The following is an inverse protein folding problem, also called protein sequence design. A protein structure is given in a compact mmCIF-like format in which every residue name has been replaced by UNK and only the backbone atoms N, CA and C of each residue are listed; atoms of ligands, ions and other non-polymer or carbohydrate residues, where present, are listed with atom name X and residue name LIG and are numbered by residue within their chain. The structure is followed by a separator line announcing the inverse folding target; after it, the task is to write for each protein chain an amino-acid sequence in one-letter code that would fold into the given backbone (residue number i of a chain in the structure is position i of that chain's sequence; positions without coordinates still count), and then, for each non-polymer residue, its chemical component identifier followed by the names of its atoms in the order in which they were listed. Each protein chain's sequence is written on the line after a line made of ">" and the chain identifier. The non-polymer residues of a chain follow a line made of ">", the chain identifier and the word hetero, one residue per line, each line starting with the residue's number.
data_IF_338924357186
#
_entry.id   IF_338924357186
#
_cell.length_a   1.000
_cell.length_b   1.000
_cell.length_c   1.000
_cell.angle_alpha   90.00
_cell.angle_beta   90.00
_cell.angle_gamma   90.00
#
_symmetry.space_group_name_H-M   'P 1'
#
loop_
_entity.id
_entity.type
_entity.pdbx_description
1 polymer ?
#
# COMPACT_ATOMS: atom_id res chain seq x y z
N UNK A 1 16.91 -0.84 -3.28
CA UNK A 1 16.49 0.25 -2.08
C UNK A 1 15.66 1.48 -2.87
N UNK A 2 16.11 2.60 -3.63
CA UNK A 2 15.00 3.29 -4.37
C UNK A 2 13.99 2.62 -5.25
N UNK A 3 14.35 1.48 -5.84
CA UNK A 3 13.01 1.21 -6.59
C UNK A 3 11.90 0.47 -5.55
N UNK A 4 12.12 0.56 -4.40
CA UNK A 4 11.41 -0.08 -3.27
C UNK A 4 10.60 1.45 -2.71
N UNK A 5 11.15 1.96 -2.65
CA UNK A 5 10.66 3.62 -2.45
C UNK A 5 9.82 4.01 -3.38
N UNK A 6 10.02 3.58 -5.10
CA UNK A 6 9.49 4.41 -5.84
C UNK A 6 8.14 3.47 -5.71
N UNK A 7 8.17 2.38 -5.70
CA UNK A 7 6.53 1.62 -5.87
C UNK A 7 5.98 1.79 -4.63
N UNK A 8 6.82 2.49 -3.37
CA UNK A 8 5.46 2.88 -2.33
C UNK A 8 5.21 4.16 -2.63
N UNK A 9 5.93 5.35 -3.35
CA UNK A 9 5.26 6.18 -3.65
C UNK A 9 4.11 6.28 -4.48
N UNK A 10 4.99 5.06 -5.65
CA UNK A 10 3.33 5.47 -6.58
C UNK A 10 1.90 4.35 -6.39
N UNK A 11 2.08 3.64 -4.92
CA UNK A 11 0.93 2.96 -4.32
C UNK A 11 0.41 4.37 -3.25
N UNK A 12 1.15 4.75 -2.98
CA UNK A 12 0.67 5.84 -1.96
C UNK A 12 -0.57 6.79 -3.03
N UNK A 13 0.15 7.06 -3.73
CA UNK A 13 -0.57 8.42 -4.77
C UNK A 13 -1.76 7.56 -5.56
N UNK A 14 -1.87 6.28 -5.83
CA UNK A 14 -2.57 5.32 -6.47
C UNK A 14 -3.54 5.44 -5.39
N UNK A 15 -3.65 4.54 -4.21
CA UNK A 15 -4.22 5.02 -3.12
C UNK A 15 -5.18 6.13 -2.57
N UNK A 16 -4.16 7.01 -2.96
CA UNK A 16 -4.81 8.55 -2.82
C UNK A 16 -6.27 9.12 -3.64
N UNK A 17 -6.01 8.60 -5.09
CA UNK A 17 -6.27 9.09 -6.06
C UNK A 17 -7.84 7.74 -6.01
N UNK A 18 -8.01 7.25 -5.26
CA UNK A 18 -8.86 6.02 -5.18
C UNK A 18 -9.07 5.26 -5.81
N UNK A 19 -7.67 4.75 -6.94
CA UNK A 19 -7.27 3.97 -8.02
C UNK A 19 -7.15 2.48 -7.64
N UNK A 20 -7.88 1.99 -6.47
CA UNK A 20 -7.92 0.53 -5.93
C UNK A 20 -7.48 -0.59 -6.60
N UNK A 21 -7.71 -1.22 -7.94
CA UNK A 21 -7.61 -1.60 -8.57
C UNK A 21 -6.02 -1.41 -9.03
N UNK A 22 -5.78 -0.42 -9.50
CA UNK A 22 -4.35 0.21 -9.92
C UNK A 22 -3.58 0.03 -8.55
N UNK A 23 -3.33 -0.12 -7.43
CA UNK A 23 -2.55 -0.10 -6.04
C UNK A 23 -2.66 -1.57 -6.01
N UNK A 24 -3.23 -2.16 -6.40
CA UNK A 24 -3.52 -3.65 -6.22
C UNK A 24 -2.46 -4.40 -7.21
N UNK A 25 -2.82 -3.40 -8.47
CA UNK A 25 -1.48 -4.11 -9.64
C UNK A 25 -0.17 -3.43 -9.33
N UNK A 26 0.01 -2.42 -8.44
CA UNK A 26 1.35 -1.85 -8.51
C UNK A 26 2.28 -2.66 -6.69
N UNK A 27 1.18 -3.17 -6.21
CA UNK A 27 1.25 -4.07 -5.12
C UNK A 27 1.51 -5.37 -5.54
N UNK A 28 1.39 -5.71 -6.40
CA UNK A 28 1.59 -7.31 -6.96
C UNK A 28 2.37 -7.05 -7.71
N UNK A 29 3.55 -6.17 -8.63
CA UNK A 29 4.11 -5.71 -9.25
C UNK A 29 5.50 -5.97 -8.24
N UNK A 30 5.22 -5.18 -7.33
CA UNK A 30 5.94 -4.94 -6.23
C UNK A 30 6.78 -5.65 -5.43
N UNK A 31 5.62 -6.75 -5.27
CA UNK A 31 5.95 -8.31 -4.39
C UNK A 31 6.37 -9.11 -5.73
N UNK A 32 5.99 -9.25 -6.66
CA UNK A 32 6.95 -10.03 -7.37
C UNK A 32 8.39 -9.72 -8.32
N UNK A 33 8.59 -8.02 -8.31
CA UNK A 33 9.79 -7.51 -8.43
C UNK A 33 10.82 -8.01 -7.35
N UNK A 34 10.53 -7.87 -5.92
CA UNK A 34 10.64 -8.04 -4.65
C UNK A 34 11.16 -9.59 -4.57
N UNK A 35 10.73 -10.43 -5.07
CA UNK A 35 10.71 -11.95 -5.33
C UNK A 35 11.79 -12.40 -6.04
N UNK A 36 11.81 -12.23 -7.25
CA UNK A 36 12.53 -12.82 -8.88
C UNK A 36 13.44 -11.62 -9.47
N UNK A 37 14.11 -10.25 -8.83
CA UNK A 37 14.66 -9.40 -9.05
C UNK A 37 16.20 -9.51 -7.80
N UNK A 38 17.00 -9.91 -8.68
CA UNK A 38 18.64 -9.62 -7.66
C UNK A 38 18.94 -8.28 -7.14
N UNK A 39 17.56 -7.92 -6.54
CA UNK A 39 18.05 -6.33 -5.65
C UNK A 39 19.05 -6.29 -4.64
N UNK A 40 20.10 -5.90 -5.13
CA UNK A 40 21.26 -6.12 -3.32
C UNK A 40 20.17 -4.94 -2.43
N UNK A 41 19.37 -5.79 -1.87
CA UNK A 41 18.74 -5.06 -0.48
C UNK A 41 18.58 -5.97 0.68
N UNK A 42 19.21 -5.24 1.82
CA UNK A 42 19.56 -5.90 2.91
C UNK A 42 17.94 -6.76 3.45
N UNK A 43 18.26 -8.43 3.29
CA UNK A 43 16.69 -9.20 4.09
C UNK A 43 16.20 -8.32 4.90
N UNK A 44 16.30 -7.73 5.79
CA UNK A 44 15.65 -6.94 6.66
C UNK A 44 14.60 -5.91 5.98
N UNK A 45 15.74 -4.90 5.45
CA UNK A 45 14.75 -4.29 4.48
C UNK A 45 13.90 -4.53 3.18
N UNK A 46 14.06 -6.01 2.79
CA UNK A 46 12.81 -6.69 1.99
C UNK A 46 11.84 -7.16 2.40
N UNK A 47 12.29 -7.86 4.59
CA UNK A 47 11.31 -7.93 4.54
C UNK A 47 10.00 -6.78 5.19
N UNK A 48 10.44 -5.82 5.37
CA UNK A 48 9.78 -4.68 5.84
C UNK A 48 8.93 -3.93 4.56
N UNK A 49 9.65 -3.85 3.57
CA UNK A 49 8.96 -3.29 2.12
C UNK A 49 7.70 -4.41 1.81
N UNK A 50 8.16 -5.42 1.85
CA UNK A 50 7.26 -7.09 1.77
C UNK A 50 6.27 -6.76 2.56
N UNK A 51 6.09 -6.46 3.87
CA UNK A 51 5.30 -6.50 4.50
C UNK A 51 4.15 -4.38 4.44
N UNK A 52 4.75 -3.49 4.04
CA UNK A 52 3.93 -2.55 2.99
C UNK A 52 3.35 -2.48 1.97
N UNK A 53 3.85 -3.88 0.92
CA UNK A 53 2.62 -4.16 0.21
C UNK A 53 1.60 -5.54 0.29
N UNK A 54 2.30 -6.41 1.34
CA UNK A 54 0.62 -6.67 1.27
C UNK A 54 -0.30 -6.47 1.99
N UNK A 55 0.37 -5.34 3.42
CA UNK A 55 -0.78 -4.69 4.07
C UNK A 55 -1.52 -4.03 2.87
N UNK A 56 -0.98 -3.08 1.79
CA UNK A 56 -1.96 -2.25 0.94
C UNK A 56 -2.52 -2.94 0.15
N UNK A 57 -2.21 -4.62 -0.26
CA UNK A 57 -2.90 -5.39 -1.44
C UNK A 57 -3.95 -6.02 -0.45
N UNK A 58 -4.02 -6.56 0.84
CA UNK A 58 -5.15 -7.06 1.77
C UNK A 58 -5.94 -5.97 1.94
N UNK A 59 -5.58 -4.36 2.01
CA UNK A 59 -6.56 -3.18 2.32
C UNK A 59 -7.24 -3.15 1.53
N UNK A 60 -6.76 -3.38 0.40
CA UNK A 60 -7.59 -3.06 -1.09
C UNK A 60 -8.50 -3.98 -1.70
N UNK A 61 -8.10 -5.36 -1.17
CA UNK A 61 -8.52 -6.47 -1.64
C UNK A 61 -9.83 -6.30 -0.45
N UNK A 62 -10.13 -6.33 0.95
CA UNK A 62 -10.59 -5.77 2.16
C UNK A 62 -11.80 -5.13 1.47
N UNK A 63 -11.35 -4.08 0.82
CA UNK A 63 -12.39 -3.14 0.21
C UNK A 63 -13.17 -3.35 -0.78
N UNK A 64 -12.79 -4.29 -1.45
CA UNK A 64 -13.38 -4.50 -2.28
C UNK A 64 -14.49 -6.12 -2.17
N UNK A 65 -13.70 -6.67 -1.62
CA UNK A 65 -14.48 -7.87 -0.68
C UNK A 65 -15.67 -7.14 0.03
N UNK A 66 -15.35 -5.78 0.72
CA UNK A 66 -16.91 -5.11 1.38
C UNK A 66 -18.12 -4.58 0.29
N UNK A 67 -17.17 -4.23 -0.81
CA UNK A 67 -18.13 -3.47 -1.96
C UNK A 67 -18.98 -4.64 -2.32
N UNK A 68 -18.24 -5.93 -2.42
CA UNK A 68 -19.12 -7.23 -3.03
C UNK A 68 -20.16 -7.71 -2.30
N UNK A 69 -20.13 -8.00 -0.76
CA UNK A 69 -20.38 -7.91 -0.06
C UNK A 69 -22.30 -6.94 -0.02
N UNK A 70 -21.79 -5.59 -0.21
CA UNK A 70 -22.85 -4.86 -0.23
C UNK A 70 -23.59 -4.76 -1.26
N UNK A 71 -22.92 -5.24 -2.83
CA UNK A 71 -23.70 -5.31 -3.83
C UNK A 71 -24.77 -6.63 -3.51
N UNK A 72 -24.61 -7.39 -3.10
CA UNK A 72 -25.41 -8.46 -2.61
C UNK A 72 -26.55 -8.27 -2.14
N UNK A 73 -26.27 -7.15 -1.29
CA UNK A 73 -27.97 -6.65 -0.45
C UNK A 73 -28.39 -5.24 -1.27
N UNK A 74 -28.68 -5.20 -2.36
CA UNK A 74 -29.01 -4.45 -3.50
C UNK A 74 -30.57 -5.13 -3.67
N UNK A 75 -31.62 -4.60 -2.88
CA UNK A 75 -32.80 -4.98 -3.54
C UNK A 75 -33.46 -4.35 -4.27
N UNK A 76 -33.61 -3.41 -4.97
CA UNK A 76 -34.08 -2.01 -5.94
C UNK A 76 -33.28 -1.64 -7.02
N UNK A 77 -33.28 -1.26 -8.02
CA UNK A 77 -32.94 -0.26 -8.51
C UNK A 77 -32.62 1.07 -8.00
N UNK A 78 -33.61 1.68 -6.75
CA UNK A 78 -33.59 2.40 -6.28
C UNK A 78 -32.14 2.87 -5.03
N UNK A 79 -31.45 1.81 -4.38
CA UNK A 79 -30.53 1.38 -3.99
C UNK A 79 -29.09 1.87 -4.79
N UNK A 80 -29.37 2.11 -5.92
CA UNK A 80 -27.89 2.16 -7.07
C UNK A 80 -27.46 3.18 -6.62
N UNK A 81 -27.90 4.89 -6.01
CA UNK A 81 -27.60 6.10 -6.17
C UNK A 81 -26.80 5.42 -4.46
N UNK A 82 -27.67 5.17 -3.69
CA UNK A 82 -27.01 4.51 -2.40
C UNK A 82 -25.85 3.96 -2.44
N UNK A 83 -25.51 3.18 -3.25
CA UNK A 83 -24.68 2.11 -3.29
C UNK A 83 -23.60 3.04 -4.04
N UNK A 84 -23.62 3.64 -4.49
CA UNK A 84 -22.49 4.31 -5.37
C UNK A 84 -21.95 5.32 -4.32
N UNK A 85 -22.34 6.31 -3.66
CA UNK A 85 -22.23 7.03 -2.68
C UNK A 85 -21.74 6.41 -1.35
N UNK A 86 -22.39 5.01 -1.34
CA UNK A 86 -21.41 4.09 0.22
C UNK A 86 -20.13 4.01 -0.71
N UNK A 87 -20.10 3.24 -1.64
CA UNK A 87 -19.27 3.11 -2.47
C UNK A 87 -17.80 3.96 -2.21
N UNK A 88 -18.33 5.19 -3.09
CA UNK A 88 -17.06 6.49 -3.05
C UNK A 88 -16.67 6.22 -1.62
N UNK A 89 -17.67 6.85 -0.59
CA UNK A 89 -17.28 6.83 0.68
C UNK A 89 -16.71 5.53 1.11
N UNK A 90 -16.94 4.63 1.06
CA UNK A 90 -15.84 3.23 1.91
C UNK A 90 -15.20 3.02 1.75
N UNK A 91 -14.37 3.15 -0.08
CA UNK A 91 -13.18 2.74 -0.55
C UNK A 91 -12.54 3.70 -1.12
N UNK A 92 -12.64 5.37 -0.74
CA UNK A 92 -12.59 5.99 -0.82
C UNK A 92 -11.27 6.34 0.78
N UNK A 93 -12.32 6.20 1.85
CA UNK A 93 -11.76 6.06 3.05
C UNK A 93 -11.14 4.82 3.50
N UNK A 94 -11.11 3.54 3.27
CA UNK A 94 -10.11 2.78 3.23
C UNK A 94 -9.02 2.86 2.31
N UNK A 95 -9.22 3.49 1.45
CA UNK A 95 -7.95 3.65 0.17
C UNK A 95 -7.22 4.84 1.27
N UNK A 96 -7.77 6.00 1.59
CA UNK A 96 -6.70 6.80 2.23
C UNK A 96 -5.68 5.84 3.75
N UNK A 97 -6.89 5.43 4.54
CA UNK A 97 -6.50 4.54 5.44
C UNK A 97 -5.14 3.39 5.15
N UNK A 98 -5.30 2.95 3.89
CA UNK A 98 -4.21 2.31 3.75
C UNK A 98 -2.62 3.18 2.93
N UNK A 99 -2.94 3.85 2.61
CA UNK A 99 -2.02 5.09 2.26
C UNK A 99 -1.59 5.89 3.32
N UNK A 100 -1.97 6.26 4.21
CA UNK A 100 -1.43 6.48 5.77
C UNK A 100 -0.65 5.57 6.45
N UNK A 101 -1.07 3.91 6.26
CA UNK A 101 -0.68 3.34 6.94
C UNK A 101 0.92 3.06 6.67
N UNK A 102 0.77 2.66 4.85
CA UNK A 102 2.14 2.71 4.32
C UNK A 102 3.01 3.77 4.15
N UNK A 103 2.51 5.05 4.48
CA UNK A 103 3.44 6.16 4.32
C UNK A 103 3.95 6.09 5.80
N UNK A 104 3.05 5.91 6.99
CA UNK A 104 3.95 5.22 8.05
C UNK A 104 5.28 4.65 8.63
N UNK A 105 5.01 3.37 7.51
CA UNK A 105 5.71 2.27 7.71
C UNK A 105 7.00 2.62 6.86
N UNK A 106 6.73 3.75 5.62
CA UNK A 106 7.65 4.11 4.71
C UNK A 106 8.69 4.85 5.72
N UNK A 107 8.01 5.92 6.15
CA UNK A 107 8.76 6.61 6.86
C UNK A 107 9.43 6.12 8.30
N UNK A 108 9.13 4.86 9.03
CA UNK A 108 9.81 3.86 9.69
C UNK A 108 11.06 3.61 8.91
N UNK A 109 10.75 3.14 7.73
CA UNK A 109 12.21 2.30 7.09
C UNK A 109 12.84 3.22 6.84
N UNK A 110 12.65 4.64 6.05
CA UNK A 110 13.42 5.82 6.24
C UNK A 110 14.08 6.23 6.94
N UNK A 111 13.76 6.25 8.38
CA UNK A 111 14.56 6.88 9.45
C UNK A 111 15.66 5.61 10.07
N UNK A 112 15.11 4.41 10.24
CA UNK A 112 15.74 3.25 10.46
C UNK A 112 17.32 3.15 9.71
N UNK A 113 17.08 3.55 8.63
CA UNK A 113 18.25 3.37 7.51
C UNK A 113 18.83 4.55 7.57
N UNK A 114 18.41 6.34 7.79
CA UNK A 114 19.23 7.16 7.77
C UNK A 114 19.36 7.65 9.57
N UNK A 115 19.07 6.65 10.38
CA UNK A 115 19.83 6.31 12.01
C UNK A 115 21.34 5.37 11.87
N UNK A 116 20.82 4.32 10.85
CA UNK A 116 22.81 3.57 10.55
C UNK A 116 23.26 3.78 10.22
N UNK A 117 23.03 4.92 8.88
CA UNK A 117 24.65 5.82 8.09
C UNK A 117 25.08 6.60 9.50
N UNK A 118 24.17 7.67 10.45
CA UNK A 118 24.87 8.13 11.10
C UNK A 118 25.36 7.52 12.09
N UNK A 119 25.72 6.51 12.70
CA UNK A 119 25.88 5.78 13.34
C UNK A 119 27.03 4.95 12.69
N UNK A 120 27.55 4.83 11.74
CA UNK A 120 28.76 4.36 11.10
C UNK A 120 29.54 5.45 10.94
N UNK A 121 28.99 6.79 10.50
CA UNK A 121 29.68 8.05 9.95
C UNK A 121 30.60 8.20 11.30
N UNK A 122 30.17 8.09 12.47
CA UNK A 122 30.40 8.46 14.16
C UNK A 122 31.37 7.27 14.47
N UNK A 123 31.69 6.26 14.02
CA UNK A 123 32.85 5.34 14.49
C UNK A 123 33.55 4.70 13.74
N UNK A 124 33.79 6.17 12.12
CA UNK A 124 35.05 6.25 11.24
C UNK A 124 35.12 7.36 11.91
N UNK A 125 35.24 7.77 12.74
CA UNK A 125 36.02 9.19 13.27
C UNK A 125 36.40 8.59 14.98
#
# INVERSE_FOLDING_TARGET
>A
MLLGYIFVIALIKASLLGLGVISIAIALSALLVIKFAPLTITPASQKQFNLIYKVALFGHLSAYAGLLLKAFFIDGMEDIPAFIVSHLVLHHLLCAAVAGVATFMALRIFIAHRSKDSSQLRSNL
#
